data_IF_803969241688
#
_entry.id   IF_803969241688
#
_cell.length_a   1.000
_cell.length_b   1.000
_cell.length_c   1.000
_cell.angle_alpha   90.00
_cell.angle_beta   90.00
_cell.angle_gamma   90.00
#
_symmetry.space_group_name_H-M   'P 1'
#
loop_
_entity.id
_entity.type
_entity.pdbx_description
1 polymer ?
#
# COMPACT_ATOMS: atom_id res chain seq x y z
N UNK A 1 -17.86 9.23 -3.80
CA UNK A 1 -16.00 10.13 -4.33
C UNK A 1 -16.23 9.77 -5.92
N UNK A 2 -16.06 10.62 -6.42
CA UNK A 2 -16.39 10.36 -8.09
C UNK A 2 -15.22 9.95 -8.36
N UNK A 3 -15.09 9.18 -9.92
CA UNK A 3 -14.00 8.99 -10.51
C UNK A 3 -12.99 9.96 -10.66
N UNK A 4 -12.72 11.21 -11.09
CA UNK A 4 -11.98 11.86 -11.32
C UNK A 4 -11.33 12.30 -9.79
N UNK A 5 -12.07 12.36 -9.08
CA UNK A 5 -11.62 12.93 -7.72
C UNK A 5 -10.70 12.12 -6.86
N UNK A 6 -11.09 10.53 -7.07
CA UNK A 6 -10.20 9.35 -6.11
C UNK A 6 -8.83 9.81 -7.59
N UNK A 7 -8.87 9.69 -8.66
CA UNK A 7 -7.59 9.90 -9.66
C UNK A 7 -6.79 10.95 -9.10
N UNK A 8 -7.15 11.52 -8.78
CA UNK A 8 -6.05 13.31 -8.18
C UNK A 8 -5.66 12.30 -7.10
N UNK A 9 -6.47 12.30 -6.08
CA UNK A 9 -6.12 11.63 -4.69
C UNK A 9 -4.92 10.56 -4.96
N UNK A 10 -5.03 9.53 -5.82
CA UNK A 10 -3.86 8.96 -5.76
C UNK A 10 -2.65 9.24 -6.49
N UNK A 11 -2.92 10.56 -7.46
CA UNK A 11 -1.83 10.58 -8.07
C UNK A 11 -1.06 11.80 -7.01
N UNK A 12 -1.63 12.47 -6.42
CA UNK A 12 -1.77 13.13 -4.91
C UNK A 12 -0.57 12.59 -4.13
N UNK A 13 -0.98 11.01 -4.04
CA UNK A 13 -0.54 10.40 -2.76
C UNK A 13 0.92 9.79 -2.91
N UNK A 14 1.98 9.81 -2.26
CA UNK A 14 3.47 9.30 -1.96
C UNK A 14 4.05 9.82 -3.51
N UNK A 15 4.11 10.76 -3.93
CA UNK A 15 4.66 11.45 -5.12
C UNK A 15 6.18 10.72 -5.34
N UNK A 16 6.38 10.95 -4.20
CA UNK A 16 8.06 10.51 -4.32
C UNK A 16 7.98 9.23 -4.79
N UNK A 17 7.45 8.39 -4.43
CA UNK A 17 7.31 6.90 -5.01
C UNK A 17 6.97 5.92 -6.30
N UNK A 18 7.80 5.33 -6.68
CA UNK A 18 7.75 4.96 -8.50
C UNK A 18 6.01 4.16 -8.28
N UNK A 19 5.63 4.29 -9.56
CA UNK A 19 4.34 3.39 -9.59
C UNK A 19 4.43 1.72 -9.34
N UNK A 20 5.53 1.17 -8.96
CA UNK A 20 5.95 -0.17 -8.36
C UNK A 20 6.90 0.05 -7.08
N UNK A 21 6.68 -0.41 -6.12
CA UNK A 21 7.47 -0.22 -4.80
C UNK A 21 7.93 -1.59 -4.48
N UNK A 22 9.24 -1.20 -3.80
CA UNK A 22 9.68 -2.79 -2.95
C UNK A 22 8.78 -2.64 -1.58
N UNK A 23 9.87 -3.63 -1.00
CA UNK A 23 8.73 -4.23 0.47
C UNK A 23 9.75 -3.10 1.26
N UNK A 24 10.86 -2.32 1.23
CA UNK A 24 11.53 -1.16 1.63
C UNK A 24 10.68 -0.17 1.61
N UNK A 25 10.68 -0.01 0.73
CA UNK A 25 9.58 1.36 0.46
C UNK A 25 8.35 1.37 0.63
N UNK A 26 7.74 0.31 0.74
CA UNK A 26 6.17 0.16 1.34
C UNK A 26 6.30 0.72 2.86
N UNK A 27 7.22 -0.35 3.68
CA UNK A 27 7.93 -0.34 4.68
C UNK A 27 7.67 1.55 5.41
N UNK A 28 8.64 2.27 4.52
CA UNK A 28 8.74 3.46 4.28
C UNK A 28 7.24 4.59 4.45
N UNK A 29 6.45 4.33 3.17
CA UNK A 29 5.53 4.99 3.02
C UNK A 29 4.19 4.51 3.90
N UNK A 30 4.45 3.03 4.77
CA UNK A 30 3.19 2.90 5.88
C UNK A 30 3.81 3.51 7.43
N UNK A 31 5.38 3.83 7.35
CA UNK A 31 5.59 3.53 8.49
C UNK A 31 6.05 2.81 9.39
N UNK A 32 5.85 1.10 8.52
CA UNK A 32 5.39 0.13 9.09
C UNK A 32 6.70 -1.19 9.81
N UNK A 33 6.93 -1.86 10.70
CA UNK A 33 7.96 -3.00 10.17
C UNK A 33 8.27 -3.62 9.51
N UNK A 34 9.42 -4.30 9.58
CA UNK A 34 9.05 -5.35 7.89
C UNK A 34 8.70 -7.01 8.26
N UNK A 35 8.25 -7.20 9.47
CA UNK A 35 7.76 -7.80 10.00
C UNK A 35 5.84 -8.20 9.46
N UNK A 36 5.23 -6.37 9.80
CA UNK A 36 3.85 -6.27 9.88
C UNK A 36 3.85 -5.74 8.11
N UNK A 37 4.96 -5.33 7.30
CA UNK A 37 4.53 -5.79 5.76
C UNK A 37 4.63 -6.31 5.44
N UNK A 38 5.30 -7.43 5.72
CA UNK A 38 5.00 -8.72 5.22
C UNK A 38 3.66 -9.59 5.86
N UNK A 39 3.64 -9.37 6.86
CA UNK A 39 2.39 -10.07 7.38
C UNK A 39 0.97 -9.14 5.90
N UNK A 40 0.90 -7.91 6.21
CA UNK A 40 -0.04 -7.38 5.23
C UNK A 40 -0.28 -7.87 3.88
N UNK A 41 0.99 -9.13 3.36
CA UNK A 41 1.65 -9.10 2.13
C UNK A 41 0.56 -9.96 1.93
N UNK A 42 0.79 -11.47 3.30
CA UNK A 42 0.86 -12.26 3.35
C UNK A 42 -1.05 -12.77 3.78
N UNK A 43 -1.74 -11.53 4.35
CA UNK A 43 -2.69 -11.58 4.90
C UNK A 43 -3.86 -11.25 3.55
N UNK A 44 -3.09 -11.21 2.42
CA UNK A 44 -4.02 -10.08 1.56
C UNK A 44 -4.48 -9.05 1.54
N UNK A 45 -3.83 -7.96 2.22
CA UNK A 45 -4.23 -6.70 2.82
C UNK A 45 -3.73 -5.64 1.82
N UNK A 46 -2.78 -5.76 1.25
CA UNK A 46 -1.86 -5.82 0.19
C UNK A 46 -1.74 -6.58 -0.82
N UNK A 47 -1.90 -6.21 -2.02
CA UNK A 47 -1.50 -7.27 -2.87
C UNK A 47 0.38 -7.00 -3.08
N UNK A 48 0.60 -7.84 -3.74
CA UNK A 48 2.16 -7.83 -4.14
C UNK A 48 2.12 -9.14 -5.52
N UNK A 49 3.30 -9.05 -6.45
CA UNK A 49 3.15 -9.54 -7.00
C UNK A 49 5.07 -9.84 -6.75
N UNK A 50 4.91 -11.10 -6.70
CA UNK A 50 6.39 -12.23 -6.88
C UNK A 50 6.85 -12.22 -8.68
N UNK A 51 8.32 -11.59 -8.12
CA UNK A 51 9.31 -11.19 -9.72
C UNK A 51 10.31 -12.33 -9.29
N UNK A 52 10.65 -13.06 -9.24
CA UNK A 52 11.72 -14.11 -9.31
C UNK A 52 11.73 -14.34 -7.72
N UNK A 53 12.98 -13.35 -7.05
CA UNK A 53 12.92 -13.69 -5.38
C UNK A 53 12.38 -12.24 -5.21
N UNK A 54 11.88 -11.33 -5.69
CA UNK A 54 11.58 -10.06 -5.26
C UNK A 54 10.17 -10.07 -5.19
N UNK A 55 9.37 -8.84 -3.84
CA UNK A 55 7.88 -8.83 -4.00
C UNK A 55 8.13 -7.61 -4.74
N UNK A 56 6.95 -7.23 -5.36
CA UNK A 56 7.04 -5.88 -6.07
C UNK A 56 5.43 -5.44 -5.97
N UNK A 57 5.29 -4.56 -5.36
CA UNK A 57 3.90 -4.04 -4.61
C UNK A 57 3.77 -2.79 -5.61
N UNK A 58 2.50 -2.85 -6.36
CA UNK A 58 1.94 -1.62 -6.95
C UNK A 58 1.64 -0.76 -6.40
N UNK A 59 1.66 0.50 -6.12
CA UNK A 59 1.47 1.57 -5.31
C UNK A 59 0.08 2.05 -5.47
N UNK A 60 -0.52 1.79 -6.14
CA UNK A 60 -1.87 1.83 -6.13
C UNK A 60 -2.33 0.72 -4.80
N UNK A 61 -1.94 -0.52 -4.85
CA UNK A 61 -2.58 -1.28 -3.49
C UNK A 61 -2.25 -0.76 -2.39
N UNK A 62 -1.39 0.22 -1.98
CA UNK A 62 -0.88 0.69 -0.82
C UNK A 62 -2.22 1.93 -0.69
N UNK A 63 -1.80 2.45 -1.82
CA UNK A 63 -3.03 3.82 -1.37
C UNK A 63 -4.61 3.27 -1.23
N UNK A 64 -4.80 2.36 -2.15
CA UNK A 64 -6.00 1.96 -1.94
C UNK A 64 -6.16 1.28 -0.21
N UNK A 65 -4.89 0.28 -0.03
CA UNK A 65 -5.08 0.24 1.85
C UNK A 65 -5.54 1.02 2.75
N UNK A 66 -4.49 2.02 2.56
CA UNK A 66 -4.77 3.22 3.40
C UNK A 66 -5.92 4.43 2.84
N UNK A 67 -6.58 4.54 1.99
CA UNK A 67 -7.67 5.15 1.71
C UNK A 67 -9.38 4.03 1.92
N UNK A 68 -9.16 2.94 1.84
CA UNK A 68 -9.88 2.02 1.68
C UNK A 68 -10.87 2.17 3.93
N UNK A 69 -12.41 2.99 3.37
CA UNK A 69 -12.64 2.90 4.70
C UNK A 69 -13.08 1.85 5.71
N UNK A 70 -13.40 0.29 4.53
CA UNK A 70 -13.57 -0.71 5.36
C UNK A 70 -12.83 -1.26 6.02
N UNK A 71 -11.63 -0.63 6.52
CA UNK A 71 -10.45 -0.96 6.67
C UNK A 71 -9.80 -0.22 8.16
N UNK A 72 -11.53 0.03 8.46
CA UNK A 72 -11.77 0.69 9.61
C UNK A 72 -10.28 0.62 10.64
N UNK A 73 -9.76 1.91 11.08
CA UNK A 73 -8.80 1.34 12.43
C UNK A 73 -9.21 0.97 13.37
N UNK A 74 -9.13 0.05 14.33
CA UNK A 74 -9.64 -0.50 15.50
C UNK A 74 -9.26 0.52 16.63
N UNK A 75 -9.73 1.24 17.00
CA UNK A 75 -9.06 1.98 18.55
C UNK A 75 -8.19 1.20 19.50
N UNK A 76 -9.05 0.25 19.57
CA UNK A 76 -8.11 -0.87 20.73
C UNK A 76 -7.27 -1.45 20.03
N UNK A 77 -6.75 -1.66 18.98
CA UNK A 77 -5.72 -2.35 18.51
C UNK A 77 -4.71 -1.89 18.80
#
# INVERSE_FOLDING_TARGET
MKKSELKELYQMMFPDYPDIVTVKQLRDMLGVSRALAYKLISDGEIQAVKIGTSLKIPKVSVINYVTEEKKEVRPSA
#
